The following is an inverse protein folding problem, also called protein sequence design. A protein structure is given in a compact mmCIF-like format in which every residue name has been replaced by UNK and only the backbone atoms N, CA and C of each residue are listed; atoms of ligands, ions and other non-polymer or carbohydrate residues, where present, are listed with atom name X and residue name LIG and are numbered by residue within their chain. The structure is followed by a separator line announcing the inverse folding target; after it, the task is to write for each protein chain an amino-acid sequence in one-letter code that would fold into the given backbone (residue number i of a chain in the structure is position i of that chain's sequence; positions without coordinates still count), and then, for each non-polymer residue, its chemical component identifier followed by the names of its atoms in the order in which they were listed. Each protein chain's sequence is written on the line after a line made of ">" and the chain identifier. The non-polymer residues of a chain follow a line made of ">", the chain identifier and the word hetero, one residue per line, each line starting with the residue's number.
data_IF_996369623681
#
_entry.id   IF_996369623681
#
_cell.length_a   1.000
_cell.length_b   1.000
_cell.length_c   1.000
_cell.angle_alpha   90.00
_cell.angle_beta   90.00
_cell.angle_gamma   90.00
#
_symmetry.space_group_name_H-M   'P 1'
#
loop_
_entity.id
_entity.type
_entity.pdbx_description
1 polymer ?
#
# COMPACT_ATOMS: atom_id res chain seq x y z
N UNK A 1 11.56 -16.11 12.69
CA UNK A 1 11.89 -14.83 11.82
C UNK A 1 11.27 -15.03 10.46
N UNK A 2 10.61 -14.46 9.84
CA UNK A 2 9.93 -14.37 8.31
C UNK A 2 11.30 -14.20 7.31
N UNK A 3 11.03 -14.75 6.38
CA UNK A 3 12.28 -14.77 4.80
C UNK A 3 10.86 -14.46 3.41
N UNK A 4 11.26 -13.63 3.06
CA UNK A 4 10.54 -13.39 1.76
C UNK A 4 11.40 -14.43 0.65
N UNK A 5 10.82 -14.96 -0.17
CA UNK A 5 11.19 -15.61 -1.15
C UNK A 5 10.83 -15.26 -2.31
N UNK A 6 11.40 -14.99 -3.35
CA UNK A 6 11.51 -14.28 -5.05
C UNK A 6 11.26 -12.87 -4.66
N UNK A 7 11.51 -12.19 -3.59
CA UNK A 7 11.11 -10.19 -3.38
C UNK A 7 11.42 -10.11 -2.36
N UNK A 8 10.83 -8.99 -2.09
CA UNK A 8 10.87 -8.39 -1.12
C UNK A 8 9.61 -8.57 -0.41
N UNK A 9 8.98 -7.50 0.96
CA UNK A 9 7.47 -7.45 1.51
C UNK A 9 6.64 -7.50 0.45
N UNK A 10 6.64 -6.51 -0.98
CA UNK A 10 5.56 -6.25 -1.58
C UNK A 10 5.47 -7.04 -2.33
N UNK A 11 6.44 -7.62 -3.06
CA UNK A 11 6.78 -8.62 -4.72
C UNK A 11 6.46 -9.56 -4.25
N UNK A 12 7.39 -10.25 -2.98
CA UNK A 12 7.74 -12.17 -2.51
C UNK A 12 6.35 -12.90 -3.23
N UNK A 13 6.34 -13.66 -3.96
CA UNK A 13 5.44 -15.01 -3.61
C UNK A 13 5.07 -15.93 -3.01
N UNK A 14 6.00 -15.94 -2.26
CA UNK A 14 5.94 -16.96 -1.34
C UNK A 14 6.66 -16.27 0.35
N UNK A 15 6.95 -16.79 1.14
CA UNK A 15 6.85 -16.46 2.58
C UNK A 15 7.42 -17.64 3.84
N UNK A 16 8.67 -17.94 4.06
CA UNK A 16 8.89 -19.06 4.88
C UNK A 16 9.01 -18.47 6.43
N UNK A 17 7.94 -18.51 7.22
CA UNK A 17 8.01 -18.27 8.44
C UNK A 17 8.67 -19.44 9.52
N UNK A 18 9.54 -19.29 10.48
CA UNK A 18 10.40 -19.88 11.28
C UNK A 18 10.40 -19.88 12.61
N UNK A 19 10.53 -20.95 13.81
CA UNK A 19 10.41 -20.14 15.12
C UNK A 19 11.96 -20.60 15.57
N UNK A 20 12.89 -21.28 14.43
CA UNK A 20 14.36 -22.14 14.79
C UNK A 20 14.11 -23.29 14.70
N UNK A 21 13.01 -24.20 14.87
CA UNK A 21 12.62 -25.67 15.15
C UNK A 21 11.83 -26.06 13.86
N UNK A 22 10.90 -24.84 13.39
CA UNK A 22 10.02 -25.41 12.49
C UNK A 22 9.98 -24.97 11.48
N UNK A 23 9.56 -24.78 9.94
CA UNK A 23 9.79 -24.21 8.98
C UNK A 23 8.66 -24.49 8.40
N UNK A 24 7.76 -23.17 8.10
CA UNK A 24 6.57 -23.02 7.67
C UNK A 24 6.39 -22.41 6.23
N UNK A 25 6.25 -23.27 4.70
CA UNK A 25 5.97 -22.04 3.31
C UNK A 25 4.90 -22.04 3.56
N UNK A 26 4.47 -20.98 3.30
CA UNK A 26 3.56 -20.00 3.00
C UNK A 26 3.07 -19.15 1.49
N UNK A 27 2.17 -19.71 0.52
CA UNK A 27 2.33 -18.64 -0.82
C UNK A 27 1.56 -17.59 -0.66
N UNK A 28 1.88 -16.17 -1.05
CA UNK A 28 0.95 -15.33 -0.65
C UNK A 28 0.33 -14.73 -1.99
N UNK A 29 -1.30 -14.73 -1.84
CA UNK A 29 -1.68 -14.37 -3.30
C UNK A 29 -2.68 -12.90 -3.04
N UNK A 30 -2.10 -12.01 -3.58
CA UNK A 30 -2.36 -10.63 -3.49
C UNK A 30 -3.28 -9.74 -4.69
N UNK A 31 -4.37 -9.13 -4.28
CA UNK A 31 -5.14 -8.21 -5.82
C UNK A 31 -4.33 -7.71 -5.97
N UNK A 32 -4.40 -6.98 -7.31
CA UNK A 32 -4.22 -5.70 -8.20
C UNK A 32 -3.41 -4.83 -7.59
N UNK A 33 -3.74 -4.42 -6.22
CA UNK A 33 -3.34 -3.21 -5.88
C UNK A 33 -2.11 -3.98 -4.70
N UNK A 34 -1.77 -5.26 -4.76
CA UNK A 34 -0.70 -5.82 -4.19
C UNK A 34 -1.23 -6.10 -2.62
N UNK A 35 -2.47 -6.13 -1.95
CA UNK A 35 -3.02 -6.48 -0.60
C UNK A 35 -2.90 -8.02 -0.53
N UNK A 36 -2.27 -8.36 0.23
CA UNK A 36 -2.50 -9.81 0.47
C UNK A 36 -3.98 -10.46 0.99
N UNK A 37 -4.32 -10.91 -0.04
CA UNK A 37 -5.72 -11.14 0.45
C UNK A 37 -6.22 -13.06 0.47
N UNK A 38 -5.02 -13.71 0.65
CA UNK A 38 -4.80 -15.25 1.09
C UNK A 38 -3.36 -15.64 1.01
N UNK A 39 -3.12 -16.46 2.21
CA UNK A 39 -2.21 -17.11 2.06
C UNK A 39 -2.47 -18.65 2.17
N UNK A 40 -1.79 -19.40 1.20
CA UNK A 40 -2.15 -21.41 1.60
C UNK A 40 -1.22 -21.65 1.51
N UNK A 41 -1.00 -22.73 2.50
CA UNK A 41 0.43 -23.56 2.38
C UNK A 41 0.91 -24.40 1.40
N UNK A 42 2.03 -25.02 1.58
CA UNK A 42 2.91 -25.62 0.82
C UNK A 42 1.59 -27.21 -0.30
N UNK A 43 0.68 -27.18 0.30
CA UNK A 43 -0.18 -28.25 -0.24
C UNK A 43 -1.35 -27.90 -0.97
N UNK A 44 -0.92 -26.01 -0.86
CA UNK A 44 -2.53 -25.53 -1.57
C UNK A 44 -3.48 -25.30 -0.75
N UNK A 45 -3.47 -25.72 0.57
CA UNK A 45 -4.62 -25.64 1.75
C UNK A 45 -4.50 -24.20 1.92
N UNK A 46 -5.89 -23.87 2.38
CA UNK A 46 -5.86 -21.98 2.77
C UNK A 46 -6.07 -22.08 4.30
N UNK A 47 -4.59 -21.34 4.64
CA UNK A 47 -4.20 -20.93 5.81
C UNK A 47 -5.00 -19.84 6.06
N UNK A 48 -5.11 -18.53 5.37
CA UNK A 48 -5.51 -17.82 6.00
C UNK A 48 -6.20 -16.84 4.72
N UNK A 49 -7.49 -16.23 4.94
CA UNK A 49 -8.23 -14.98 4.13
C UNK A 49 -8.51 -14.15 5.07
N UNK A 50 -8.18 -12.95 3.88
CA UNK A 50 -8.19 -11.83 4.33
C UNK A 50 -9.53 -10.56 3.40
N UNK A 51 -10.46 -10.20 4.16
CA UNK A 51 -11.18 -9.39 3.58
C UNK A 51 -10.83 -7.25 4.14
N UNK A 52 -10.57 -6.80 2.91
CA UNK A 52 -10.23 -5.47 3.21
C UNK A 52 -11.51 -4.78 2.68
N UNK A 53 -11.67 -3.47 3.39
CA UNK A 53 -12.42 -2.53 2.72
C UNK A 53 -11.44 -1.56 1.55
N UNK A 54 -11.95 -0.87 0.60
CA UNK A 54 -11.67 0.01 -0.32
C UNK A 54 -10.42 0.77 0.55
N UNK A 55 -10.29 1.02 1.66
CA UNK A 55 -9.98 1.88 2.15
C UNK A 55 -8.14 1.02 3.69
N UNK A 56 -8.85 -0.11 3.55
CA UNK A 56 -7.64 -0.98 4.15
C UNK A 56 -8.32 -1.42 5.33
N UNK A 57 -9.27 -1.36 5.82
CA UNK A 57 -9.71 -2.06 6.99
C UNK A 57 -10.15 -3.12 6.75
N UNK A 58 -9.70 -4.21 7.99
CA UNK A 58 -9.82 -5.56 7.69
C UNK A 58 -11.30 -5.98 8.25
N UNK A 59 -12.31 -6.20 7.17
CA UNK A 59 -13.74 -6.98 7.36
C UNK A 59 -13.85 -8.05 8.07
N UNK A 60 -12.58 -8.72 7.17
CA UNK A 60 -13.08 -9.92 7.80
C UNK A 60 -12.09 -10.85 7.22
N UNK A 61 -11.78 -12.05 8.65
CA UNK A 61 -10.20 -12.51 8.46
C UNK A 61 -10.82 -13.93 8.43
N UNK A 62 -10.36 -15.11 7.80
CA UNK A 62 -10.86 -16.83 8.28
C UNK A 62 -9.40 -17.49 7.71
N UNK A 63 -9.82 -18.72 8.43
CA UNK A 63 -8.97 -19.49 8.20
C UNK A 63 -9.43 -20.70 7.35
N UNK A 64 -8.78 -21.70 7.35
CA UNK A 64 -9.23 -22.61 5.83
C UNK A 64 -10.40 -23.44 6.11
N UNK A 65 -11.11 -23.28 7.20
CA UNK A 65 -12.57 -24.13 7.52
C UNK A 65 -13.72 -22.92 7.31
N UNK A 66 -13.05 -21.81 7.30
CA UNK A 66 -14.01 -20.81 7.19
C UNK A 66 -14.08 -20.21 8.77
N UNK A 67 -13.89 -20.72 9.76
CA UNK A 67 -14.11 -19.80 10.83
C UNK A 67 -13.35 -18.38 10.75
N UNK A 68 -14.08 -17.31 11.79
CA UNK A 68 -13.55 -15.89 11.79
C UNK A 68 -12.69 -15.61 12.50
N UNK A 69 -11.36 -14.83 12.39
CA UNK A 69 -10.01 -14.55 13.01
C UNK A 69 -10.84 -13.31 13.60
N UNK A 70 -10.05 -13.22 14.79
CA UNK A 70 -10.06 -11.44 15.28
C UNK A 70 -8.91 -10.70 14.77
N UNK A 71 -8.02 -10.94 14.07
CA UNK A 71 -6.99 -10.89 13.47
C UNK A 71 -5.80 -11.40 12.54
N UNK A 72 -5.33 -10.62 12.19
CA UNK A 72 -4.28 -11.38 11.06
C UNK A 72 -3.08 -12.01 11.62
N UNK A 73 -3.17 -13.77 11.58
CA UNK A 73 -1.97 -14.60 12.71
C UNK A 73 -0.78 -15.03 11.86
N UNK A 74 -0.90 -14.95 10.70
CA UNK A 74 0.31 -15.40 10.20
C UNK A 74 1.51 -14.37 9.26
N UNK A 75 0.99 -13.39 9.25
CA UNK A 75 1.14 -11.91 8.75
C UNK A 75 0.71 -10.87 9.40
N UNK A 76 1.57 -9.84 9.59
CA UNK A 76 1.47 -8.73 9.89
C UNK A 76 0.78 -7.17 9.02
N UNK A 77 1.29 -8.49 7.41
CA UNK A 77 1.16 -7.10 6.67
C UNK A 77 -0.01 -7.87 5.78
N UNK A 78 -0.67 -7.00 5.18
CA UNK A 78 -2.34 -6.81 4.71
C UNK A 78 -2.23 -6.20 3.36
N UNK A 79 -3.20 -4.92 3.64
CA UNK A 79 -3.78 -4.01 2.69
C UNK A 79 -2.51 -3.23 2.19
N UNK A 80 -2.48 -2.62 0.68
CA UNK A 80 -1.07 -2.49 -0.25
C UNK A 80 0.25 -3.12 0.13
N UNK A 81 0.21 -4.48 0.96
CA UNK A 81 1.50 -4.91 1.30
C UNK A 81 1.84 -4.69 2.35
N UNK A 82 1.74 -3.36 3.17
CA UNK A 82 2.05 -2.60 4.18
C UNK A 82 1.70 -3.48 5.69
N UNK A 83 2.16 -2.92 6.74
CA UNK A 83 2.31 -3.65 7.98
C UNK A 83 1.20 -3.16 8.90
N UNK A 84 0.43 -3.76 9.27
CA UNK A 84 -0.62 -3.68 10.36
C UNK A 84 0.10 -3.22 11.34
N UNK A 85 -0.46 -2.37 12.66
CA UNK A 85 0.09 -2.42 14.05
C UNK A 85 -1.24 -2.66 14.58
N UNK A 86 -1.45 -4.09 14.45
CA UNK A 86 -3.05 -4.85 14.97
C UNK A 86 -3.66 -3.95 16.41
N UNK A 87 -2.78 -3.96 17.23
CA UNK A 87 -3.13 -3.36 18.49
C UNK A 87 -4.17 -2.08 18.60
N UNK A 88 -3.73 -1.22 17.39
CA UNK A 88 -4.25 0.25 17.55
C UNK A 88 -5.00 0.21 16.22
N UNK A 89 -5.12 -0.78 15.40
CA UNK A 89 -5.91 -0.43 14.27
C UNK A 89 -5.10 0.98 12.84
N UNK A 90 -3.49 0.48 13.15
CA UNK A 90 -3.15 1.49 12.04
C UNK A 90 -2.51 0.74 10.77
N UNK A 91 -2.14 1.69 10.16
CA UNK A 91 -1.43 0.57 9.08
C UNK A 91 -0.09 1.70 9.10
N UNK A 92 1.26 1.25 9.30
CA UNK A 92 2.28 2.08 8.94
C UNK A 92 2.93 1.58 7.25
N UNK A 93 2.64 2.91 6.79
CA UNK A 93 2.37 3.29 4.88
C UNK A 93 4.32 3.50 4.95
N UNK A 94 5.06 3.10 5.42
CA UNK A 94 6.58 3.32 5.96
C UNK A 94 6.34 4.95 6.35
N UNK A 95 6.84 6.05 5.08
CA UNK A 95 6.85 6.86 5.74
C UNK A 95 5.84 8.26 6.76
N UNK A 96 4.68 7.45 6.92
CA UNK A 96 3.42 7.66 7.51
C UNK A 96 2.94 6.85 8.15
N UNK A 97 1.86 7.26 9.06
CA UNK A 97 0.70 6.37 9.70
C UNK A 97 -0.12 6.69 9.21
N UNK A 98 -1.29 5.43 9.03
CA UNK A 98 -2.17 5.39 8.19
C UNK A 98 -3.13 4.95 9.15
N UNK A 99 -4.64 5.53 9.51
CA UNK A 99 -6.03 5.08 9.76
C UNK A 99 -6.98 5.17 8.57
N UNK A 100 -6.83 3.36 8.32
CA UNK A 100 -7.95 3.13 7.72
C UNK A 100 -9.25 3.27 7.90
N UNK A 101 -9.72 3.93 9.62
CA UNK A 101 -11.14 3.92 9.96
C UNK A 101 -11.61 5.35 9.45
N UNK A 102 -10.30 6.48 9.58
CA UNK A 102 -10.46 7.61 8.94
C UNK A 102 -10.24 8.41 7.67
N UNK A 103 -9.84 7.19 7.28
CA UNK A 103 -9.30 7.29 5.56
C UNK A 103 -8.14 8.50 5.79
N UNK A 104 -7.56 8.44 6.43
CA UNK A 104 -6.11 9.51 6.21
C UNK A 104 -5.13 9.01 7.28
N UNK A 105 -3.71 9.83 6.62
CA UNK A 105 -2.77 9.50 7.95
C UNK A 105 -3.05 10.27 8.62
N UNK A 106 -2.10 10.12 9.86
CA UNK A 106 -2.32 10.82 10.70
C UNK A 106 -1.18 12.02 11.01
N UNK A 107 -0.65 12.36 10.27
CA UNK A 107 0.44 12.84 10.10
C UNK A 107 0.79 13.93 8.34
N UNK A 108 0.63 15.54 8.84
CA UNK A 108 0.99 15.72 7.13
C UNK A 108 2.08 15.61 6.51
N UNK A 109 1.37 15.20 5.08
CA UNK A 109 2.53 15.25 4.14
C UNK A 109 3.16 16.35 4.52
N UNK A 110 4.79 15.90 4.02
CA UNK A 110 5.94 17.25 3.62
C UNK A 110 5.91 17.74 2.28
N UNK A 111 5.49 17.53 1.55
CA UNK A 111 5.18 17.95 -0.11
C UNK A 111 4.08 18.18 -0.44
N UNK A 112 3.74 19.20 -1.37
CA UNK A 112 2.63 19.64 -1.72
C UNK A 112 2.69 19.08 -3.32
N UNK A 113 2.67 18.03 -4.20
CA UNK A 113 2.80 17.28 -4.89
C UNK A 113 2.54 18.03 -6.69
N UNK A 114 1.28 18.65 -6.06
CA UNK A 114 0.86 19.51 -8.02
C UNK A 114 -0.03 20.72 -6.90
N UNK A 115 0.83 21.71 -6.83
CA UNK A 115 0.01 23.14 -6.10
C UNK A 115 -1.24 23.80 -7.06
N UNK A 116 -1.48 23.25 -8.86
CA UNK A 116 -2.63 23.64 -9.15
C UNK A 116 -3.91 22.26 -8.83
N UNK A 117 -3.52 21.67 -8.37
CA UNK A 117 -4.79 20.78 -7.51
C UNK A 117 -4.73 20.79 -6.18
N UNK A 118 -6.12 21.13 -6.20
CA UNK A 118 -6.67 21.85 -4.67
C UNK A 118 -6.41 20.60 -4.03
N UNK A 119 -6.49 19.35 -4.53
CA UNK A 119 -6.58 18.01 -3.36
C UNK A 119 -5.85 18.01 -3.02
N UNK A 120 -4.65 18.53 -3.09
CA UNK A 120 -3.12 18.30 -2.76
C UNK A 120 -2.65 18.95 -1.51
N UNK A 121 -3.38 20.15 -1.42
CA UNK A 121 -3.89 20.73 -0.15
C UNK A 121 -3.94 20.26 1.17
N UNK A 122 -4.87 19.09 0.80
CA UNK A 122 -5.11 18.07 2.15
C UNK A 122 -3.79 16.99 2.00
N UNK A 123 -3.06 17.83 3.04
CA UNK A 123 -2.03 16.88 3.29
C UNK A 123 -2.16 15.54 3.81
N UNK A 124 -3.49 15.02 4.51
CA UNK A 124 -3.72 13.95 5.14
C UNK A 124 -4.15 13.02 4.29
N UNK A 125 -4.13 13.41 3.17
CA UNK A 125 -5.63 11.86 2.19
C UNK A 125 -4.49 11.20 1.74
N UNK A 126 -5.19 9.96 1.51
CA UNK A 126 -4.49 9.46 0.97
C UNK A 126 -5.32 8.81 -0.21
N UNK A 127 -3.86 8.94 -1.67
CA UNK A 127 -4.53 8.28 -3.06
C UNK A 127 -5.23 8.91 -3.19
N UNK A 128 -5.35 10.78 -3.17
CA UNK A 128 -6.58 11.49 -4.30
C UNK A 128 -7.62 11.06 -3.16
N UNK A 129 -7.98 10.03 -2.43
CA UNK A 129 -9.44 9.74 -1.76
C UNK A 129 -9.97 8.96 -3.00
N UNK A 130 -8.89 8.06 -3.72
CA UNK A 130 -9.19 7.17 -4.57
C UNK A 130 -8.17 5.68 -4.66
N UNK A 131 -8.27 5.40 -2.96
CA UNK A 131 -7.50 4.02 -2.93
C UNK A 131 -7.71 2.74 -3.91
N UNK A 132 -8.56 2.64 -4.48
CA UNK A 132 -9.36 1.60 -5.80
C UNK A 132 -7.97 1.53 -6.78
N UNK A 133 -7.95 2.74 -6.57
CA UNK A 133 -6.57 3.15 -8.27
C UNK A 133 -5.54 3.13 -7.94
N UNK A 134 -4.98 4.10 -6.71
CA UNK A 134 -3.92 4.40 -6.29
C UNK A 134 -3.20 3.86 -5.05
N UNK A 135 -2.19 3.70 -5.13
CA UNK A 135 -1.04 3.10 -3.89
C UNK A 135 -0.12 3.62 -3.71
N UNK A 136 -0.08 4.00 -2.57
CA UNK A 136 0.86 5.22 -2.28
C UNK A 136 2.00 4.26 -1.20
N UNK A 137 3.09 3.50 -1.46
CA UNK A 137 4.21 2.13 -0.84
C UNK A 137 5.06 3.09 -0.46
N UNK A 138 5.54 4.52 -0.34
CA UNK A 138 6.41 4.83 0.60
C UNK A 138 5.32 5.99 1.47
N UNK A 139 4.68 6.30 1.70
CA UNK A 139 3.67 7.13 2.06
C UNK A 139 3.73 8.32 1.82
N UNK A 140 4.47 8.53 0.33
CA UNK A 140 5.16 9.99 0.20
C UNK A 140 4.19 9.73 -1.63
N UNK A 141 2.64 10.14 -1.77
CA UNK A 141 2.39 9.75 -3.07
C UNK A 141 2.84 10.22 -4.09
N UNK A 142 3.87 9.47 -4.80
CA UNK A 142 4.21 10.10 -6.09
C UNK A 142 3.76 10.09 -7.24
N UNK A 143 3.11 11.40 -7.77
CA UNK A 143 2.46 11.60 -8.89
C UNK A 143 2.71 12.03 -10.04
N UNK A 144 4.23 11.94 -9.77
CA UNK A 144 5.24 12.68 -10.98
C UNK A 144 5.04 11.67 -12.54
N UNK A 145 4.29 11.11 -12.86
CA UNK A 145 4.63 9.98 -13.87
C UNK A 145 3.29 10.73 -14.87
N UNK A 146 1.98 11.32 -14.26
CA UNK A 146 0.77 11.69 -14.79
C UNK A 146 0.97 13.12 -14.86
N UNK A 147 1.53 14.04 -13.86
CA UNK A 147 1.27 15.36 -13.61
C UNK A 147 2.29 15.72 -14.60
N UNK A 148 3.48 15.12 -14.62
CA UNK A 148 4.70 15.66 -15.86
C UNK A 148 4.31 15.55 -17.13
N UNK A 149 2.84 14.58 -17.56
CA UNK A 149 3.36 14.10 -19.05
C UNK A 149 1.86 15.45 -18.89
N UNK A 150 0.66 15.51 -18.31
CA UNK A 150 0.14 16.32 -18.58
C UNK A 150 0.50 17.65 -18.28
N UNK A 151 1.23 18.22 -17.64
CA UNK A 151 1.60 19.65 -17.11
C UNK A 151 3.02 19.81 -18.34
N UNK A 152 3.36 18.64 -18.70
CA UNK A 152 4.62 18.92 -20.15
C UNK A 152 3.67 19.39 -21.32
N UNK A 153 2.53 18.23 -21.45
CA UNK A 153 1.61 18.88 -22.52
C UNK A 153 0.76 20.55 -22.87
N UNK A 154 0.44 20.84 -21.54
CA UNK A 154 0.47 21.99 -21.02
C UNK A 154 1.30 23.34 -20.96
N UNK A 155 2.50 22.89 -21.22
CA UNK A 155 3.59 23.81 -21.19
C UNK A 155 4.00 23.76 -22.66
N UNK A 156 3.69 22.53 -23.21
CA UNK A 156 4.34 22.75 -24.57
C UNK A 156 3.17 23.97 -25.42
N UNK A 157 1.73 23.26 -25.39
CA UNK A 157 0.80 23.91 -25.86
C UNK A 157 0.83 25.51 -25.27
N UNK A 158 1.46 25.89 -24.49
CA UNK A 158 0.84 27.53 -23.87
C UNK A 158 2.39 28.08 -24.40
N UNK A 159 3.35 27.08 -24.13
CA UNK A 159 4.84 28.48 -24.22
C UNK A 159 5.80 27.90 -25.71
N UNK A 160 5.41 26.68 -26.37
CA UNK A 160 5.88 26.94 -27.52
C UNK A 160 7.38 26.46 -27.29
N UNK A 161 7.38 25.32 -27.05
CA UNK A 161 9.02 24.53 -27.15
C UNK A 161 10.19 24.71 -26.56
N UNK A 162 9.60 25.85 -25.11
CA UNK A 162 10.69 25.50 -24.40
C UNK A 162 10.57 25.43 -22.81
N UNK A 163 11.61 23.91 -23.09
CA UNK A 163 11.21 23.21 -21.94
C UNK A 163 12.54 23.65 -21.10
N UNK A 164 12.24 24.67 -20.22
CA UNK A 164 13.22 24.79 -19.55
C UNK A 164 13.37 23.93 -18.32
N UNK A 165 14.22 23.26 -17.76
CA UNK A 165 14.46 22.43 -16.64
C UNK A 165 14.95 22.79 -15.42
N UNK A 166 15.03 24.63 -15.15
CA UNK A 166 14.82 25.27 -13.98
C UNK A 166 13.52 25.44 -13.36
N UNK A 167 12.54 24.88 -14.04
CA UNK A 167 11.35 24.35 -13.15
C UNK A 167 11.20 23.55 -12.35
N UNK A 168 11.78 22.00 -12.99
CA UNK A 168 11.93 20.88 -11.78
C UNK A 168 13.13 21.30 -10.56
N UNK A 169 14.11 22.47 -10.42
CA UNK A 169 14.98 22.15 -9.99
C UNK A 169 14.37 22.85 -7.97
N UNK A 170 12.79 23.11 -7.85
CA UNK A 170 11.74 23.76 -6.80
C UNK A 170 10.98 22.64 -5.97
N UNK A 171 10.84 21.47 -6.73
CA UNK A 171 9.97 20.23 -6.46
C UNK A 171 10.99 19.20 -5.71
#
# INVERSE_FOLDING_TARGET
>A
FILYLGGDAYSAPAILISDGETQKLYYLHRDYLGSIVMLTDKNGNIAERRHFDPWGQPIKIEDGAGNTLDKLTLLDRGFTGHEHLQTVGLIHMNGRLYDPALHRFLQPDNYVQDPFNTQNFNRYGYCLNNPLVYVDQNGEFWHLVIGAVVGGVINWISNGARLDAKGLGYF
#
